data_IF_209133776349
#
_entry.id   IF_209133776349
#
_cell.length_a   1.000
_cell.length_b   1.000
_cell.length_c   1.000
_cell.angle_alpha   90.00
_cell.angle_beta   90.00
_cell.angle_gamma   90.00
#
_symmetry.space_group_name_H-M   'P 1'
#
loop_
_entity.id
_entity.type
_entity.pdbx_description
1 polymer ?
#
# COMPACT_ATOMS: atom_id res chain seq x y z
N UNK A 1 18.49 -2.88 -26.41
CA UNK A 1 18.16 -3.34 -24.34
C UNK A 1 17.54 -2.42 -24.08
N UNK A 2 17.40 -0.86 -24.57
CA UNK A 2 16.30 0.02 -24.03
C UNK A 2 15.07 -0.66 -24.35
N UNK A 3 14.35 -0.81 -25.63
CA UNK A 3 13.77 -1.74 -26.15
C UNK A 3 13.05 -2.34 -25.32
N UNK A 4 13.91 -3.64 -24.96
CA UNK A 4 13.37 -4.70 -23.31
C UNK A 4 12.84 -4.52 -22.40
N UNK A 5 13.72 -3.68 -21.75
CA UNK A 5 13.18 -2.83 -20.26
C UNK A 5 11.86 -1.91 -20.25
N UNK A 6 11.73 -1.61 -21.77
CA UNK A 6 10.28 -0.87 -21.60
C UNK A 6 9.25 -1.73 -22.09
N UNK A 7 9.52 -2.93 -22.60
CA UNK A 7 7.88 -4.02 -22.64
C UNK A 7 7.60 -4.66 -21.37
N UNK A 8 8.56 -4.61 -20.14
CA UNK A 8 8.26 -5.54 -19.22
C UNK A 8 7.57 -4.07 -18.54
N UNK A 9 8.55 -3.18 -18.33
CA UNK A 9 7.52 -1.75 -17.83
C UNK A 9 5.91 -1.34 -18.01
N UNK A 10 5.89 -1.55 -19.71
CA UNK A 10 4.50 -1.71 -20.30
C UNK A 10 3.49 -2.72 -19.47
N UNK A 11 4.10 -4.01 -19.14
CA UNK A 11 3.41 -4.95 -18.79
C UNK A 11 3.11 -4.83 -17.28
N UNK A 12 3.97 -4.44 -16.64
CA UNK A 12 4.06 -4.36 -15.00
C UNK A 12 2.60 -2.83 -14.20
N UNK A 13 2.85 -1.94 -15.61
CA UNK A 13 1.83 -0.76 -16.03
C UNK A 13 0.46 -1.20 -15.92
N UNK A 14 0.27 -2.35 -17.02
CA UNK A 14 -0.75 -2.66 -17.42
C UNK A 14 -1.30 -3.75 -16.25
N UNK A 15 -0.48 -4.23 -16.05
CA UNK A 15 -1.16 -5.10 -15.06
C UNK A 15 -1.67 -4.45 -13.17
N UNK A 16 -0.39 -3.61 -13.21
CA UNK A 16 -0.93 -2.33 -11.78
C UNK A 16 -2.58 -1.85 -12.09
N UNK A 17 -2.56 -1.97 -13.41
CA UNK A 17 -3.91 -0.81 -13.50
C UNK A 17 -5.30 -1.80 -13.61
N UNK A 18 -5.04 -3.24 -14.07
CA UNK A 18 -5.72 -4.56 -14.25
C UNK A 18 -6.69 -4.94 -12.81
N UNK A 19 -5.57 -4.84 -11.75
CA UNK A 19 -5.36 -5.17 -10.36
C UNK A 19 -6.22 -4.31 -9.37
N UNK A 20 -5.88 -2.95 -10.04
CA UNK A 20 -6.64 -1.51 -9.29
C UNK A 20 -8.36 -1.54 -9.58
N UNK A 21 -8.46 -1.54 -10.48
CA UNK A 21 -9.90 -2.21 -11.68
C UNK A 21 -10.40 -3.34 -11.20
N UNK A 22 -10.32 -4.46 -11.49
CA UNK A 22 -11.00 -5.17 -11.36
C UNK A 22 -10.55 -6.50 -10.26
N UNK A 23 -9.46 -6.35 -9.38
CA UNK A 23 -8.55 -6.85 -8.86
C UNK A 23 -7.94 -8.01 -9.20
N UNK A 24 -7.04 -8.96 -8.18
CA UNK A 24 -6.12 -9.86 -9.01
C UNK A 24 -7.33 -10.92 -9.79
N UNK A 25 -8.50 -11.58 -9.30
CA UNK A 25 -9.16 -13.07 -9.21
C UNK A 25 -10.20 -12.61 -10.25
N UNK A 26 -10.00 -11.26 -10.37
CA UNK A 26 -10.83 -10.95 -12.00
C UNK A 26 -10.30 -10.77 -13.06
N UNK A 27 -9.00 -10.65 -13.35
CA UNK A 27 -8.11 -10.94 -14.47
C UNK A 27 -7.32 -11.67 -14.31
N UNK A 28 -6.80 -11.62 -15.90
CA UNK A 28 -5.62 -13.05 -16.31
C UNK A 28 -4.69 -12.80 -17.27
N UNK A 29 -3.46 -12.95 -17.37
CA UNK A 29 -1.97 -12.74 -18.04
C UNK A 29 -2.62 -11.99 -19.10
N UNK A 30 -3.94 -12.84 -20.03
CA UNK A 30 -4.32 -12.46 -21.32
C UNK A 30 -4.92 -10.86 -21.57
N UNK A 31 -5.50 -10.73 -20.79
CA UNK A 31 -6.21 -9.68 -20.68
C UNK A 31 -4.96 -8.00 -19.91
N UNK A 32 -4.52 -8.69 -19.38
CA UNK A 32 -2.63 -7.59 -19.40
C UNK A 32 -2.12 -7.60 -20.30
N UNK A 33 -1.69 -8.52 -20.97
CA UNK A 33 -1.04 -8.66 -22.19
C UNK A 33 -1.56 -7.43 -23.08
N UNK A 34 -3.07 -7.48 -23.43
CA UNK A 34 -3.65 -7.23 -24.35
C UNK A 34 -3.90 -6.09 -23.85
N UNK A 35 -4.02 -5.40 -22.60
CA UNK A 35 -4.32 -4.16 -21.90
C UNK A 35 -2.99 -2.93 -22.23
N UNK A 36 -1.43 -4.27 -22.47
CA UNK A 36 -0.33 -3.60 -22.59
C UNK A 36 -0.30 -3.23 -23.70
N UNK A 37 -0.10 -3.75 -24.95
CA UNK A 37 -0.70 -3.64 -26.12
C UNK A 37 0.20 -4.60 -26.93
N UNK A 38 0.29 -6.00 -26.11
CA UNK A 38 1.12 -6.87 -26.86
C UNK A 38 0.12 -8.32 -26.91
N UNK A 39 1.02 -9.29 -27.57
CA UNK A 39 -0.05 -10.68 -28.09
C UNK A 39 0.29 -11.53 -26.46
N UNK A 40 -0.73 -12.24 -26.28
CA UNK A 40 0.06 -12.98 -25.22
C UNK A 40 1.34 -13.84 -24.82
N UNK A 41 1.71 -14.24 -25.47
CA UNK A 41 3.47 -15.00 -25.57
C UNK A 41 3.95 -14.26 -25.25
N UNK A 42 3.76 -13.02 -25.45
CA UNK A 42 5.24 -11.92 -25.10
C UNK A 42 4.97 -11.33 -23.75
N UNK A 43 3.95 -11.85 -23.18
CA UNK A 43 3.89 -12.03 -21.36
C UNK A 43 4.79 -12.72 -20.72
N UNK A 44 4.86 -14.01 -21.52
CA UNK A 44 5.47 -15.60 -20.82
C UNK A 44 6.64 -14.91 -21.24
N UNK A 45 7.44 -13.98 -22.17
CA UNK A 45 9.00 -13.94 -22.16
C UNK A 45 9.54 -13.18 -20.88
N UNK A 46 8.42 -12.46 -20.17
CA UNK A 46 9.10 -11.81 -19.10
C UNK A 46 8.21 -11.92 -17.24
N UNK A 47 6.73 -12.54 -17.46
CA UNK A 47 6.44 -13.04 -16.00
C UNK A 47 6.15 -14.54 -16.43
N UNK A 48 6.42 -15.63 -15.22
CA UNK A 48 6.40 -16.70 -15.69
C UNK A 48 4.76 -17.07 -15.63
N UNK A 49 3.95 -16.34 -14.95
CA UNK A 49 2.22 -16.59 -14.21
C UNK A 49 2.22 -15.03 -13.96
N UNK A 50 0.69 -15.47 -13.60
CA UNK A 50 -0.09 -13.94 -12.76
C UNK A 50 0.91 -13.34 -11.64
N UNK A 51 1.12 -14.23 -10.58
CA UNK A 51 1.29 -13.99 -9.52
C UNK A 51 2.64 -13.29 -9.20
N UNK A 52 3.52 -13.76 -10.43
CA UNK A 52 5.15 -13.14 -10.36
C UNK A 52 5.00 -11.70 -11.31
N UNK A 53 3.94 -11.47 -11.71
CA UNK A 53 3.25 -9.84 -12.54
C UNK A 53 2.89 -9.12 -11.57
N UNK A 54 2.05 -9.71 -10.56
CA UNK A 54 1.28 -8.74 -9.31
C UNK A 54 2.39 -8.80 -8.21
N UNK A 55 3.43 -9.64 -7.86
CA UNK A 55 4.72 -8.98 -7.09
C UNK A 55 4.97 -7.97 -7.61
N UNK A 56 5.62 -8.14 -9.28
CA UNK A 56 6.12 -6.47 -9.81
C UNK A 56 5.25 -5.15 -9.85
N UNK A 57 4.19 -5.30 -10.15
CA UNK A 57 3.10 -4.43 -9.98
C UNK A 57 3.09 -3.77 -8.34
N UNK A 58 2.95 -4.89 -7.41
CA UNK A 58 3.17 -4.67 -5.86
C UNK A 58 4.11 -3.76 -5.29
N UNK A 59 5.95 -3.80 -6.05
CA UNK A 59 7.17 -3.24 -6.03
C UNK A 59 6.78 -1.88 -6.51
N UNK A 60 6.54 -1.85 -7.46
CA UNK A 60 6.42 -0.50 -8.12
C UNK A 60 5.04 0.47 -7.26
N UNK A 61 4.35 -0.34 -7.01
CA UNK A 61 3.05 0.48 -5.87
C UNK A 61 3.56 1.21 -4.79
N UNK A 62 4.43 0.01 -4.12
CA UNK A 62 4.82 0.56 -2.80
C UNK A 62 5.75 1.48 -2.64
N UNK A 63 6.90 1.32 -3.65
CA UNK A 63 7.72 2.15 -4.23
C UNK A 63 7.43 4.01 -4.50
N UNK A 64 6.25 3.96 -4.95
CA UNK A 64 5.09 4.71 -5.43
C UNK A 64 4.53 5.45 -4.31
N UNK A 65 4.02 4.52 -2.94
CA UNK A 65 3.41 4.80 -1.73
C UNK A 65 4.66 5.36 -0.53
N UNK A 66 5.57 4.96 -0.88
CA UNK A 66 6.97 5.65 -0.15
C UNK A 66 7.15 6.98 -0.50
N UNK A 67 7.59 7.20 -1.65
CA UNK A 67 7.96 8.57 -2.32
C UNK A 67 6.33 9.56 -2.02
N UNK A 68 5.36 9.33 -1.82
CA UNK A 68 3.90 9.93 -1.77
C UNK A 68 4.43 10.15 0.06
N UNK A 69 4.56 9.32 0.91
CA UNK A 69 4.87 9.45 2.37
C UNK A 69 6.18 10.13 2.80
N UNK A 70 7.15 10.19 1.66
CA UNK A 70 8.09 10.93 1.91
C UNK A 70 7.74 12.91 2.06
N UNK A 71 7.22 13.22 1.33
CA UNK A 71 6.48 14.46 1.30
C UNK A 71 5.73 14.85 2.13
N UNK A 72 4.96 14.00 2.68
CA UNK A 72 3.81 14.04 3.70
C UNK A 72 4.21 15.08 5.47
N UNK A 73 3.73 15.65 5.27
CA UNK A 73 4.18 16.90 6.93
C UNK A 73 4.05 15.98 7.78
N UNK A 74 4.76 15.03 8.53
CA UNK A 74 4.93 14.52 9.37
C UNK A 74 4.47 15.19 11.06
N UNK A 75 4.18 15.68 11.22
CA UNK A 75 3.88 16.79 12.56
C UNK A 75 2.25 16.88 13.25
N UNK A 76 1.94 17.22 14.54
CA UNK A 76 0.92 16.89 14.94
C UNK A 76 -0.21 17.98 14.41
N UNK A 77 0.20 18.78 14.19
CA UNK A 77 -0.64 19.98 13.14
C UNK A 77 -1.22 19.62 11.90
N UNK A 78 -0.74 18.48 11.07
CA UNK A 78 -0.82 18.06 9.67
C UNK A 78 -1.58 16.49 10.00
N UNK A 79 -2.09 16.23 11.44
CA UNK A 79 -2.75 14.68 11.61
C UNK A 79 -3.62 14.62 10.73
N UNK A 80 -4.55 15.66 10.86
CA UNK A 80 -5.94 15.31 9.92
C UNK A 80 -5.91 15.26 8.55
N UNK A 81 -4.85 16.53 7.90
CA UNK A 81 -4.16 15.87 6.70
C UNK A 81 -3.31 14.46 6.18
N UNK A 82 -2.51 13.78 7.07
CA UNK A 82 -2.09 13.07 6.79
C UNK A 82 -3.62 12.00 6.80
N UNK A 83 -4.44 11.73 8.35
CA UNK A 83 -5.60 10.90 7.54
C UNK A 83 -6.31 11.32 6.50
N UNK A 84 -6.34 12.75 5.73
CA UNK A 84 -7.25 12.09 4.92
C UNK A 84 -6.43 11.47 3.09
N UNK A 85 -5.34 11.78 3.41
CA UNK A 85 -4.27 11.09 2.04
C UNK A 85 -4.30 9.80 2.17
N UNK A 86 -4.61 9.49 3.79
CA UNK A 86 -4.48 7.86 4.00
C UNK A 86 -5.80 7.04 3.54
N UNK A 87 -6.93 7.90 4.17
CA UNK A 87 -8.01 7.30 3.52
C UNK A 87 -8.50 7.46 1.75
N UNK A 88 -7.92 8.64 1.51
CA UNK A 88 -7.59 8.96 -0.04
C UNK A 88 -7.00 7.65 -0.97
N UNK A 89 -5.88 7.47 -0.71
CA UNK A 89 -5.36 6.40 -1.07
C UNK A 89 -5.75 4.77 -0.89
N UNK A 90 -6.64 4.86 0.05
CA UNK A 90 -6.90 3.32 0.44
C UNK A 90 -8.29 3.22 -0.35
N UNK A 91 -9.31 4.19 -0.46
CA UNK A 91 -10.06 3.89 -1.69
C UNK A 91 -9.56 4.26 -2.80
N UNK A 92 -8.67 4.68 -3.26
CA UNK A 92 -7.97 4.90 -4.98
C UNK A 92 -7.83 3.41 -5.54
N UNK A 93 -7.20 2.69 -4.38
CA UNK A 93 -6.39 0.97 -4.04
C UNK A 93 -6.99 0.25 -3.69
N UNK A 94 -8.47 0.37 -3.35
CA UNK A 94 -9.69 -0.51 -2.74
C UNK A 94 -9.12 -1.67 -3.29
N UNK A 95 -9.24 -2.07 -4.55
CA UNK A 95 -9.20 -3.58 -4.94
C UNK A 95 -8.01 -4.16 -5.08
N UNK A 96 -6.76 -3.52 -5.62
CA UNK A 96 -5.38 -3.97 -5.09
C UNK A 96 -4.93 -4.07 -3.89
N UNK A 97 -5.82 -4.00 -2.49
CA UNK A 97 -5.47 -3.44 -1.30
C UNK A 97 -6.28 -5.14 -0.92
N UNK A 98 -7.29 -4.96 -1.43
CA UNK A 98 -8.17 -6.07 -1.11
C UNK A 98 -7.28 -8.09 -1.68
N UNK A 99 -6.82 -7.69 -2.85
CA UNK A 99 -6.16 -8.79 -3.40
C UNK A 99 -5.07 -8.84 -2.79
N UNK A 100 -4.11 -7.56 -2.60
CA UNK A 100 -2.81 -8.37 -1.32
C UNK A 100 -3.40 -8.63 0.24
N UNK A 101 -4.65 -8.66 0.86
CA UNK A 101 -4.74 -8.95 1.81
C UNK A 101 -5.01 -10.22 1.73
N UNK A 102 -6.10 -10.80 0.55
CA UNK A 102 -6.55 -12.33 0.26
C UNK A 102 -5.30 -12.71 -0.14
N UNK A 103 -4.07 -12.69 -1.32
CA UNK A 103 -3.11 -13.22 -1.77
C UNK A 103 -2.28 -13.32 -0.19
N UNK A 104 -2.04 -12.23 0.12
CA UNK A 104 -1.21 -12.65 1.58
C UNK A 104 -1.50 -13.38 2.77
N UNK A 105 -2.85 -13.89 2.71
CA UNK A 105 -3.44 -15.47 3.79
C UNK A 105 -2.62 -16.43 2.47
N UNK A 106 -2.91 -16.53 1.43
CA UNK A 106 -2.82 -17.92 0.43
C UNK A 106 -1.76 -17.75 0.07
N UNK A 107 -0.74 -16.93 -0.51
CA UNK A 107 0.17 -17.51 -1.30
C UNK A 107 1.46 -16.79 -0.34
N UNK A 108 2.48 -17.87 0.25
CA UNK A 108 3.67 -17.23 0.81
C UNK A 108 4.31 -16.17 0.21
N UNK A 109 4.67 -16.14 -1.42
CA UNK A 109 5.69 -15.37 -2.09
C UNK A 109 5.29 -13.98 -1.97
N UNK A 110 3.87 -13.36 -1.88
CA UNK A 110 2.96 -12.27 -1.53
C UNK A 110 3.07 -12.02 0.06
N UNK A 111 2.82 -13.06 0.72
CA UNK A 111 3.53 -13.05 2.35
C UNK A 111 4.45 -12.42 2.41
N UNK A 112 5.39 -12.89 2.08
CA UNK A 112 6.81 -12.30 2.02
C UNK A 112 6.86 -10.88 1.76
N UNK A 113 6.76 -10.48 0.38
CA UNK A 113 6.85 -9.16 -0.12
C UNK A 113 5.86 -8.25 0.82
N UNK A 114 5.01 -8.66 1.08
CA UNK A 114 4.36 -7.74 2.34
C UNK A 114 4.89 -7.43 3.37
N UNK A 115 5.51 -8.27 4.05
CA UNK A 115 6.85 -8.62 5.16
C UNK A 115 7.75 -7.41 4.83
N UNK A 116 8.42 -7.13 3.53
CA UNK A 116 9.25 -6.89 3.45
C UNK A 116 9.04 -5.38 3.35
N UNK A 117 8.00 -4.96 2.37
CA UNK A 117 7.64 -3.83 2.08
C UNK A 117 7.21 -3.15 3.65
N UNK A 118 6.75 -3.60 4.01
CA UNK A 118 6.43 -3.18 5.91
C UNK A 118 7.75 -2.63 6.29
N UNK A 119 8.54 -3.49 6.19
CA UNK A 119 9.48 -3.20 6.80
C UNK A 119 10.54 -2.22 6.61
N UNK A 120 10.18 -1.80 5.17
CA UNK A 120 10.80 -0.73 4.49
C UNK A 120 10.06 0.61 5.22
N UNK A 121 8.89 0.24 5.17
CA UNK A 121 7.80 1.69 5.39
C UNK A 121 8.35 1.71 7.13
N UNK A 122 8.48 1.02 7.82
CA UNK A 122 8.87 1.10 9.05
C UNK A 122 10.08 1.64 9.38
N UNK A 123 10.87 1.22 8.71
CA UNK A 123 11.98 1.76 9.13
C UNK A 123 12.56 3.62 8.31
N UNK A 124 11.37 3.38 7.06
CA UNK A 124 11.42 4.95 6.50
C UNK A 124 10.31 5.88 7.81
N UNK A 125 9.44 5.44 8.31
CA UNK A 125 8.97 6.45 9.43
C UNK A 125 9.68 6.35 10.84
N UNK A 126 10.58 5.31 11.31
CA UNK A 126 10.94 5.22 12.19
C UNK A 126 12.52 6.43 12.37
N UNK A 127 12.73 6.69 10.69
CA UNK A 127 13.77 7.60 10.58
C UNK A 127 13.30 9.31 10.36
N UNK A 128 12.27 9.14 9.28
CA UNK A 128 11.38 10.23 9.30
C UNK A 128 10.90 11.04 10.65
N UNK A 129 10.41 10.26 11.84
CA UNK A 129 9.91 10.85 12.65
C UNK A 129 11.29 10.68 14.04
N UNK A 130 12.65 10.40 13.68
CA UNK A 130 13.78 10.49 14.71
C UNK A 130 13.21 9.78 16.04
N UNK A 131 12.63 8.39 15.83
CA UNK A 131 12.44 7.26 16.46
C UNK A 131 13.27 6.36 17.27
N UNK A 132 13.44 6.61 18.40
CA UNK A 132 14.60 5.13 19.30
C UNK A 132 14.10 3.88 18.87
N UNK A 133 15.08 3.13 18.76
CA UNK A 133 14.70 1.68 18.34
C UNK A 133 13.56 0.64 19.60
N UNK A 134 13.53 1.61 20.79
CA UNK A 134 12.51 0.68 21.59
C UNK A 134 11.11 1.44 21.74
N UNK A 135 11.00 2.32 20.59
CA UNK A 135 9.48 2.82 19.76
C UNK A 135 9.01 1.63 18.52
N UNK A 136 9.86 0.74 18.33
CA UNK A 136 9.72 0.41 16.97
C UNK A 136 8.37 -0.68 16.83
N UNK A 137 8.21 -1.28 17.47
CA UNK A 137 6.95 -2.08 18.44
C UNK A 137 5.80 -1.06 18.10
N UNK A 138 5.88 -0.41 19.26
CA UNK A 138 4.50 0.48 19.27
C UNK A 138 4.43 1.08 17.57
N UNK A 139 5.49 1.68 17.04
CA UNK A 139 5.30 2.39 15.82
C UNK A 139 4.56 1.22 14.59
N UNK A 140 5.16 0.16 14.48
CA UNK A 140 4.81 -1.15 13.77
C UNK A 140 3.18 -1.11 14.20
N UNK A 141 2.46 -1.72 15.31
CA UNK A 141 1.39 -2.08 16.08
C UNK A 141 0.34 -0.74 15.42
N UNK A 142 0.83 0.53 15.34
CA UNK A 142 0.43 1.81 15.21
C UNK A 142 -0.36 2.12 13.78
N UNK A 143 1.05 1.34 13.08
CA UNK A 143 0.61 1.48 11.33
C UNK A 143 -0.14 0.25 10.84
N UNK A 144 -0.11 -0.78 11.64
CA UNK A 144 -1.05 -1.69 11.58
C UNK A 144 -2.36 -1.18 11.50
N UNK A 145 -2.88 -0.70 13.26
CA UNK A 145 -3.68 -0.08 13.35
C UNK A 145 -4.69 0.50 11.85
N UNK A 146 -3.66 1.80 11.74
CA UNK A 146 -4.03 3.19 10.85
C UNK A 146 -4.62 2.22 9.68
N UNK A 147 -3.72 1.18 9.27
CA UNK A 147 -4.21 0.45 7.98
C UNK A 147 -5.15 0.11 8.18
N UNK A 148 -5.40 -0.82 8.76
CA UNK A 148 -6.33 -1.76 8.85
C UNK A 148 -7.84 -0.76 9.65
N UNK A 149 -8.09 0.08 10.13
CA UNK A 149 -8.80 1.10 10.11
C UNK A 149 -9.40 2.08 8.66
N UNK A 150 -8.66 2.57 7.83
CA UNK A 150 -8.63 2.52 7.02
C UNK A 150 -8.94 1.78 5.82
N UNK A 151 -8.55 0.97 5.64
CA UNK A 151 -9.38 -0.77 4.94
C UNK A 151 -10.70 -1.09 5.44
N UNK A 152 -11.08 -0.90 6.41
CA UNK A 152 -12.28 -1.35 7.03
C UNK A 152 -12.72 -0.22 6.34
N UNK A 153 -12.90 0.89 6.43
CA UNK A 153 -13.60 2.50 6.30
C UNK A 153 -13.86 2.22 4.77
N UNK A 154 -12.91 2.05 3.96
CA UNK A 154 -13.19 1.92 2.15
C UNK A 154 -14.01 1.02 1.76
N UNK A 155 -13.97 -0.05 3.01
CA UNK A 155 -14.67 -1.19 2.44
C UNK A 155 -16.23 -1.39 2.87
N UNK A 156 -16.55 -0.31 3.77
CA UNK A 156 -18.31 -0.54 3.91
C UNK A 156 -18.37 -0.98 5.16
N UNK A 157 -17.22 -1.72 5.91
CA UNK A 157 -17.20 -2.29 7.42
C UNK A 157 -18.04 -1.76 8.52
N UNK A 158 -17.88 -0.67 8.45
CA UNK A 158 -18.36 0.78 9.44
C UNK A 158 -19.90 1.18 9.24
N UNK A 159 -20.46 1.14 7.79
CA UNK A 159 -21.68 1.57 7.59
C UNK A 159 -22.35 0.35 7.82
N UNK A 160 -21.93 -0.93 8.14
CA UNK A 160 -22.79 -2.15 8.34
C UNK A 160 -22.76 -2.01 10.01
N UNK A 161 -22.28 -1.09 10.60
CA UNK A 161 -22.43 -1.23 12.24
C UNK A 161 -22.98 0.64 12.34
N UNK A 162 -23.60 1.20 12.03
CA UNK A 162 -23.94 2.18 11.75
C UNK A 162 -23.00 3.19 12.47
N UNK A 163 -21.72 3.12 12.26
CA UNK A 163 -20.72 3.99 12.64
C UNK A 163 -20.51 5.26 11.20
N UNK A 164 -20.24 6.17 11.74
CA UNK A 164 -19.85 7.47 10.48
C UNK A 164 -18.71 7.81 10.32
N UNK A 165 -18.46 8.35 9.15
CA UNK A 165 -16.76 7.98 8.66
C UNK A 165 -15.88 8.86 9.72
N UNK A 166 -16.92 10.33 9.84
CA UNK A 166 -16.11 11.32 10.63
C UNK A 166 -15.52 10.57 12.26
N UNK A 167 -16.52 9.64 12.72
CA UNK A 167 -15.88 9.08 14.06
C UNK A 167 -14.49 8.52 13.96
N UNK A 168 -14.71 7.37 12.78
CA UNK A 168 -13.37 6.49 12.68
C UNK A 168 -12.36 7.95 12.63
N UNK A 169 -12.49 8.40 11.52
CA UNK A 169 -11.54 9.47 10.75
C UNK A 169 -11.16 10.51 12.24
N UNK A 170 -11.63 10.70 13.23
CA UNK A 170 -10.84 11.26 14.61
C UNK A 170 -10.38 10.20 15.09
N UNK A 171 -10.75 9.46 15.37
CA UNK A 171 -9.82 8.09 15.91
C UNK A 171 -8.60 7.54 15.57
N UNK A 172 -8.63 7.58 13.98
CA UNK A 172 -7.33 7.86 13.35
C UNK A 172 -6.31 9.43 13.25
N UNK A 173 -7.16 10.16 13.74
CA UNK A 173 -6.18 11.20 13.68
C UNK A 173 -5.63 11.69 15.06
N UNK A 174 -6.41 11.27 16.06
CA UNK A 174 -5.86 10.60 17.52
C UNK A 174 -4.75 9.51 17.69
N UNK A 175 -4.60 8.71 16.68
CA UNK A 175 -3.11 8.05 17.01
C UNK A 175 -2.20 8.33 16.34
N UNK A 176 -2.71 9.23 14.92
CA UNK A 176 -1.31 9.40 14.49
C UNK A 176 -0.86 10.99 15.07
N UNK A 177 -1.49 11.72 15.57
CA UNK A 177 -1.19 12.50 16.81
C UNK A 177 -0.52 12.21 17.69
N UNK A 178 -0.44 10.99 18.55
CA UNK A 178 0.21 10.31 19.67
C UNK A 178 1.50 9.81 19.14
N UNK A 179 1.18 9.24 17.63
CA UNK A 179 2.79 9.16 17.39
C UNK A 179 3.77 10.39 16.88
N UNK A 180 3.26 11.03 16.71
CA UNK A 180 4.19 12.34 16.56
C UNK A 180 4.50 13.23 17.84
N UNK A 181 3.62 13.12 18.73
CA UNK A 181 4.34 13.23 20.68
C UNK A 181 5.98 12.99 20.79
N UNK A 182 5.68 11.61 20.32
CA UNK A 182 6.83 10.70 20.64
C UNK A 182 8.14 11.16 19.77
N UNK A 183 7.82 11.42 18.79
CA UNK A 183 9.23 12.19 17.99
C UNK A 183 10.04 13.33 18.38
N UNK A 184 10.00 14.01 18.95
CA UNK A 184 10.49 15.42 19.19
C UNK A 184 11.04 15.06 21.10
N UNK A 185 10.88 14.17 21.84
CA UNK A 185 11.24 13.52 23.00
C UNK A 185 13.09 13.18 23.13
N UNK A 186 13.43 12.78 21.71
CA UNK A 186 14.96 12.39 21.27
C UNK A 186 16.18 13.46 21.13
N UNK A 187 15.69 14.77 21.55
CA UNK A 187 17.18 15.33 21.71
C UNK A 187 17.32 15.66 22.75
N UNK A 188 18.57 15.39 22.88
CA UNK A 188 19.21 16.20 24.23
C UNK A 188 19.84 17.97 24.10
#
# INVERSE_FOLDING_TARGET
NAMTKNTAECIVNAALLEFCENGYFATDTNKIARRAGFAPQTFYRWFKDKTAVFLAAYKQWSDLEIQLLAVLPLNKEASEQVVDIVIMHHREYRMFRRSLRQLGVENLEVRQARAENRLKQLSFFQQKLGLADTHRVTLLASMLQIERLADALVEGEFDDLGVQEADIKSVMINLISELFKHSFTALP
#
